data_IF_218141757355
#
_entry.id   IF_218141757355
#
_cell.length_a   1.000
_cell.length_b   1.000
_cell.length_c   1.000
_cell.angle_alpha   90.00
_cell.angle_beta   90.00
_cell.angle_gamma   90.00
#
_symmetry.space_group_name_H-M   'P 1'
#
loop_
_entity.id
_entity.type
_entity.pdbx_description
1 polymer ?
#
# COMPACT_ATOMS: atom_id res chain seq x y z
N UNK A 1 11.63 4.03 -18.58
CA UNK A 1 10.61 3.33 -19.40
C UNK A 1 9.32 3.37 -18.09
N UNK A 2 7.96 4.04 -18.15
CA UNK A 2 7.44 4.13 -17.08
C UNK A 2 6.45 2.92 -16.91
N UNK A 3 6.27 2.64 -15.43
CA UNK A 3 5.48 1.71 -15.21
C UNK A 3 3.93 1.83 -14.91
N UNK A 4 2.89 1.27 -15.72
CA UNK A 4 1.84 1.97 -15.77
C UNK A 4 1.10 0.66 -14.57
N UNK A 5 0.10 1.14 -13.82
CA UNK A 5 -1.16 0.58 -13.91
C UNK A 5 -2.21 -0.27 -14.18
N UNK A 6 -2.23 -1.30 -14.53
CA UNK A 6 -3.80 -1.56 -15.39
C UNK A 6 -5.06 -1.26 -14.92
N UNK A 7 -4.82 -1.25 -14.11
CA UNK A 7 -6.43 -0.45 -13.34
C UNK A 7 -6.56 1.04 -13.33
N UNK A 8 -5.34 2.01 -13.30
CA UNK A 8 -5.95 3.15 -13.21
C UNK A 8 -4.57 3.73 -13.92
N UNK A 9 -4.83 5.12 -13.88
CA UNK A 9 -4.22 6.11 -15.30
C UNK A 9 -2.71 6.47 -14.64
N UNK A 10 -2.57 5.68 -13.28
CA UNK A 10 -1.42 6.17 -12.47
C UNK A 10 0.13 5.38 -13.12
N UNK A 11 1.29 6.19 -13.10
CA UNK A 11 2.62 5.56 -13.52
C UNK A 11 3.49 5.96 -12.53
N UNK A 12 4.40 5.02 -12.54
CA UNK A 12 5.23 4.82 -11.64
C UNK A 12 6.78 4.75 -12.35
N UNK A 13 7.67 5.63 -11.59
CA UNK A 13 9.23 5.33 -11.75
C UNK A 13 10.08 4.20 -11.96
N UNK A 14 9.75 3.21 -11.04
CA UNK A 14 10.25 1.77 -10.57
C UNK A 14 8.94 0.66 -10.41
N UNK A 15 9.37 -0.55 -11.02
CA UNK A 15 8.43 -1.66 -11.16
C UNK A 15 8.11 -2.25 -9.97
N UNK A 16 9.17 -2.26 -8.95
CA UNK A 16 8.66 -2.22 -7.27
C UNK A 16 7.31 -1.71 -6.70
N UNK A 17 7.36 -0.05 -7.24
CA UNK A 17 6.63 0.63 -6.53
C UNK A 17 5.16 0.27 -7.32
N UNK A 18 5.19 -0.08 -9.12
CA UNK A 18 3.79 -0.42 -9.35
C UNK A 18 3.19 -1.80 -8.96
N UNK A 19 4.38 -2.37 -8.36
CA UNK A 19 3.72 -4.01 -7.69
C UNK A 19 2.81 -3.65 -6.23
N UNK A 20 3.90 -2.88 -5.74
CA UNK A 20 3.29 -2.74 -4.43
C UNK A 20 1.88 -2.04 -4.56
N UNK A 21 1.53 -1.03 -5.60
CA UNK A 21 0.45 -0.24 -5.95
C UNK A 21 -0.58 -1.22 -6.38
N UNK A 22 -0.18 -1.88 -7.17
CA UNK A 22 -1.23 -3.03 -7.89
C UNK A 22 -1.97 -3.07 -6.79
N UNK A 23 -1.32 -3.89 -5.39
CA UNK A 23 -1.80 -4.21 -4.25
C UNK A 23 -2.88 -4.11 -3.38
N UNK A 24 -2.83 -2.45 -3.77
CA UNK A 24 -3.57 -1.17 -3.12
C UNK A 24 -5.24 -1.03 -4.16
N UNK A 25 -5.54 -1.82 -4.99
CA UNK A 25 -6.68 -2.51 -5.99
C UNK A 25 -7.65 -3.45 -5.60
N UNK A 26 -6.84 -4.62 -4.58
CA UNK A 26 -7.18 -5.54 -4.05
C UNK A 26 -7.94 -4.77 -2.50
N UNK A 27 -9.43 -4.98 -2.71
CA UNK A 27 -10.34 -4.54 -1.60
C UNK A 27 -10.10 -5.55 -0.43
N UNK A 28 -9.26 -6.80 -0.36
CA UNK A 28 -9.45 -7.82 0.39
C UNK A 28 -7.82 -7.70 0.99
N UNK A 29 -6.93 -6.70 0.86
CA UNK A 29 -5.85 -6.37 1.39
C UNK A 29 -5.38 -6.73 2.80
N UNK A 30 -4.23 -7.72 2.94
CA UNK A 30 -4.37 -7.94 4.44
C UNK A 30 -3.41 -6.60 4.71
N UNK A 31 -3.85 -5.94 5.98
CA UNK A 31 -3.54 -5.17 7.08
C UNK A 31 -3.00 -5.32 8.04
N UNK A 32 -1.61 -6.37 8.19
CA UNK A 32 -1.06 -7.17 9.15
C UNK A 32 -0.61 -5.89 10.38
N UNK A 33 -0.39 -4.94 9.73
CA UNK A 33 0.78 -3.95 11.22
C UNK A 33 -0.83 -2.76 11.70
N UNK A 34 -1.04 -3.11 12.79
CA UNK A 34 -1.57 -2.13 13.20
C UNK A 34 -1.03 -1.78 14.14
N UNK A 35 -1.45 -0.41 14.10
CA UNK A 35 -1.48 0.61 15.30
C UNK A 35 -1.63 -0.01 16.74
N UNK A 36 -0.72 0.13 17.64
CA UNK A 36 -0.73 -0.58 18.83
C UNK A 36 -1.61 -0.09 19.73
N UNK A 37 -1.90 1.56 19.89
CA UNK A 37 -2.86 2.07 20.23
C UNK A 37 -4.39 1.86 19.80
N UNK A 38 -4.85 1.67 20.70
CA UNK A 38 -6.07 0.55 20.84
C UNK A 38 -7.23 2.37 20.74
N UNK A 39 -7.46 3.24 20.79
CA UNK A 39 -8.19 4.60 20.55
C UNK A 39 -7.30 4.61 19.01
N UNK A 40 -6.76 4.17 18.16
CA UNK A 40 -6.49 4.76 17.05
C UNK A 40 -7.14 3.61 16.07
N UNK A 41 -6.96 2.73 16.09
CA UNK A 41 -7.38 1.22 15.15
C UNK A 41 -6.99 1.02 13.72
N UNK A 42 -6.07 2.00 13.66
CA UNK A 42 -5.73 2.02 12.13
C UNK A 42 -4.74 0.50 11.86
N UNK A 43 -5.23 0.30 10.95
CA UNK A 43 -4.20 -0.73 10.17
C UNK A 43 -3.64 -0.50 8.90
N UNK A 44 -2.39 -1.21 8.65
CA UNK A 44 -1.48 -0.70 7.78
C UNK A 44 -0.86 -2.05 7.15
N UNK A 45 -0.79 -2.36 5.46
CA UNK A 45 -0.41 -3.16 4.33
C UNK A 45 1.33 -3.30 4.32
N UNK A 46 2.00 -1.74 5.13
CA UNK A 46 3.00 -2.23 5.33
C UNK A 46 4.07 -2.05 6.38
N UNK A 47 5.18 -2.65 7.00
CA UNK A 47 5.64 -1.69 8.12
C UNK A 47 6.11 -0.27 8.32
N UNK A 48 6.81 0.09 7.07
CA UNK A 48 7.20 1.42 7.02
C UNK A 48 5.90 2.44 6.64
N UNK A 49 4.78 1.96 6.07
CA UNK A 49 3.21 2.71 6.55
C UNK A 49 3.15 2.98 8.06
N UNK A 50 2.88 2.04 8.72
CA UNK A 50 2.88 1.91 10.40
C UNK A 50 4.28 2.76 11.31
N UNK A 51 5.06 2.80 10.44
CA UNK A 51 6.35 3.79 11.43
C UNK A 51 5.95 5.27 11.04
N UNK A 52 5.91 5.31 9.90
CA UNK A 52 5.33 7.15 9.77
C UNK A 52 3.96 7.08 10.08
N UNK A 53 3.06 6.67 10.16
CA UNK A 53 1.98 7.02 10.77
C UNK A 53 1.89 7.33 12.43
#
# INVERSE_FOLDING_TARGET
KKHLCPHCPRAFARAYNLKTHIATHDPQRPKPYKCPYASCGRGFSRKHDLGRH
#
